data_IF_941939455707
#
_entry.id   IF_941939455707
#
_cell.length_a   1.000
_cell.length_b   1.000
_cell.length_c   1.000
_cell.angle_alpha   90.00
_cell.angle_beta   90.00
_cell.angle_gamma   90.00
#
_symmetry.space_group_name_H-M   'P 1'
#
loop_
_entity.id
_entity.type
_entity.pdbx_description
1 polymer ?
#
# COMPACT_ATOMS: atom_id res chain seq x y z
N UNK A 1 -22.43 0.09 3.96
CA UNK A 1 -21.60 -1.34 3.87
C UNK A 1 -21.99 -2.42 3.21
N UNK A 2 -23.17 -2.65 3.58
CA UNK A 2 -23.91 -4.37 3.49
C UNK A 2 -23.89 -4.40 2.32
N UNK A 3 -23.29 -4.17 1.12
CA UNK A 3 -23.45 -5.08 -0.22
C UNK A 3 -21.99 -5.28 -0.86
N UNK A 4 -20.45 -4.72 0.11
CA UNK A 4 -19.36 -4.62 -0.82
C UNK A 4 -18.86 -6.30 0.03
N UNK A 5 -18.37 -6.95 -0.88
CA UNK A 5 -17.63 -8.03 -0.56
C UNK A 5 -15.86 -8.36 0.19
N UNK A 6 -15.38 -6.64 0.05
CA UNK A 6 -14.31 -6.66 0.93
C UNK A 6 -14.18 -4.97 0.85
N UNK A 7 -13.69 -4.49 2.25
CA UNK A 7 -13.57 -2.87 2.19
C UNK A 7 -12.55 -3.02 3.11
N UNK A 8 -11.69 -1.72 3.11
CA UNK A 8 -10.45 -1.59 3.91
C UNK A 8 -10.37 0.19 4.66
N UNK A 9 -10.03 0.17 5.71
CA UNK A 9 -9.75 1.43 6.70
C UNK A 9 -8.82 1.62 6.50
N UNK A 10 -7.95 3.12 7.02
CA UNK A 10 -6.85 3.32 7.87
C UNK A 10 -7.34 4.10 8.42
N UNK A 11 -6.85 3.99 9.69
CA UNK A 11 -7.39 4.91 11.22
C UNK A 11 -6.04 5.14 12.14
N UNK A 12 -6.09 6.29 12.35
CA UNK A 12 -5.01 6.61 13.59
C UNK A 12 -5.79 5.59 14.93
N UNK A 13 -4.30 5.43 15.73
CA UNK A 13 -4.88 5.25 17.19
C UNK A 13 -5.78 5.93 17.91
N UNK A 14 -6.22 6.90 18.14
CA UNK A 14 -7.15 7.71 18.30
C UNK A 14 -8.69 7.50 17.88
N UNK A 15 -8.64 6.46 16.91
CA UNK A 15 -9.83 6.10 16.44
C UNK A 15 -10.12 7.34 14.83
N UNK A 16 -9.54 8.41 14.45
CA UNK A 16 -9.47 8.86 13.37
C UNK A 16 -9.66 8.12 11.92
N UNK A 17 -10.90 8.49 10.83
CA UNK A 17 -10.48 7.77 10.02
C UNK A 17 -9.58 8.87 9.05
N UNK A 18 -8.97 8.28 8.47
CA UNK A 18 -7.38 8.45 7.71
C UNK A 18 -7.82 8.43 5.95
N UNK A 19 -8.56 6.80 5.99
CA UNK A 19 -8.65 6.50 4.33
C UNK A 19 -9.93 5.21 4.71
N UNK A 20 -11.25 5.79 3.78
CA UNK A 20 -11.77 3.99 3.48
C UNK A 20 -11.86 4.19 1.87
N UNK A 21 -12.05 2.86 1.79
CA UNK A 21 -12.09 2.79 0.68
C UNK A 21 -13.94 2.78 -0.12
N UNK A 22 -14.60 2.82 0.11
CA UNK A 22 -15.94 3.20 0.24
C UNK A 22 -16.63 4.33 1.32
N UNK A 23 -17.37 4.78 0.79
CA UNK A 23 -18.00 5.81 1.67
C UNK A 23 -17.43 7.11 2.27
N UNK A 24 -18.25 7.99 2.43
CA UNK A 24 -17.38 9.20 3.26
C UNK A 24 -17.42 8.96 4.82
N UNK A 25 -16.18 9.36 5.31
CA UNK A 25 -15.07 9.42 6.14
C UNK A 25 -15.98 9.90 7.47
N UNK A 26 -16.61 10.98 7.39
CA UNK A 26 -17.55 11.45 8.55
C UNK A 26 -18.65 10.29 9.24
N UNK A 27 -19.02 9.88 7.98
CA UNK A 27 -20.15 8.73 8.06
C UNK A 27 -19.82 7.63 9.04
N UNK A 28 -18.65 7.29 9.16
CA UNK A 28 -17.69 5.75 9.25
C UNK A 28 -16.92 6.11 11.03
N UNK A 29 -17.24 7.86 11.15
CA UNK A 29 -16.56 7.75 12.64
C UNK A 29 -16.68 6.61 13.79
N UNK A 30 -17.98 6.54 13.71
CA UNK A 30 -18.39 5.63 15.17
C UNK A 30 -18.35 4.48 15.28
N UNK A 31 -18.12 4.01 13.49
CA UNK A 31 -17.39 2.66 12.91
C UNK A 31 -16.51 2.66 13.16
N UNK A 32 -15.06 3.62 13.00
CA UNK A 32 -13.90 3.79 13.49
C UNK A 32 -13.59 3.49 14.57
N UNK A 33 -14.21 4.67 15.73
CA UNK A 33 -14.33 4.69 16.72
C UNK A 33 -14.45 3.02 17.57
N UNK A 34 -15.74 2.69 17.28
CA UNK A 34 -15.63 0.58 17.84
C UNK A 34 -14.47 0.08 17.21
N UNK A 35 -13.95 -0.07 15.84
CA UNK A 35 -12.76 -0.52 15.63
C UNK A 35 -11.30 -0.67 16.33
N UNK A 36 -11.31 0.50 16.81
CA UNK A 36 -10.07 1.07 17.84
C UNK A 36 -10.47 0.74 19.27
N UNK A 37 -11.71 0.82 19.67
CA UNK A 37 -12.08 0.26 21.12
C UNK A 37 -11.22 -1.24 21.12
N UNK A 38 -11.70 -1.81 20.13
CA UNK A 38 -11.84 -3.44 20.18
C UNK A 38 -10.08 -3.57 20.12
N UNK A 39 -9.20 -3.13 19.06
CA UNK A 39 -7.85 -2.95 19.43
C UNK A 39 -7.70 -2.72 20.68
N UNK A 40 -7.65 -1.41 21.48
CA UNK A 40 -7.45 -0.88 22.78
C UNK A 40 -7.75 -2.49 23.42
N UNK A 41 -8.69 -2.81 23.62
CA UNK A 41 -9.51 -3.67 24.80
C UNK A 41 -8.05 -4.95 24.89
N UNK A 42 -7.93 -5.27 23.65
CA UNK A 42 -6.78 -6.74 23.38
C UNK A 42 -5.29 -6.30 23.81
N UNK A 43 -5.25 -4.39 23.25
CA UNK A 43 -3.83 -4.44 23.63
C UNK A 43 -3.47 -4.03 25.33
N UNK A 44 -4.73 -3.55 26.10
CA UNK A 44 -5.20 -3.51 27.68
C UNK A 44 -4.18 -4.72 28.24
N UNK A 45 -4.65 -5.69 27.16
CA UNK A 45 -4.78 -7.44 27.85
C UNK A 45 -2.91 -7.87 27.59
N UNK A 46 -2.41 -7.14 26.92
CA UNK A 46 -0.62 -7.31 26.36
C UNK A 46 -1.21 -8.52 25.35
N UNK A 47 -2.10 -8.40 24.39
CA UNK A 47 -1.75 -9.26 23.41
C UNK A 47 -2.25 -8.14 22.09
N UNK A 48 -2.09 -8.85 20.65
CA UNK A 48 -2.50 -8.05 19.44
C UNK A 48 -3.21 -8.73 18.76
N UNK A 49 -4.42 -8.26 18.58
CA UNK A 49 -5.52 -8.34 17.67
C UNK A 49 -4.96 -8.44 16.26
N UNK A 50 -5.04 -9.90 15.98
CA UNK A 50 -4.81 -9.98 14.60
C UNK A 50 -6.34 -10.63 13.15
N UNK A 51 -7.10 -10.78 14.03
CA UNK A 51 -8.29 -11.48 13.03
C UNK A 51 -9.91 -11.24 14.06
N UNK A 52 -10.84 -11.44 13.56
CA UNK A 52 -12.47 -11.51 14.06
C UNK A 52 -13.01 -11.97 13.57
N UNK A 53 -13.58 -13.20 13.57
CA UNK A 53 -14.59 -13.30 12.60
C UNK A 53 -15.53 -14.06 13.00
N UNK A 54 -16.87 -13.41 11.96
CA UNK A 54 -18.06 -12.98 12.28
C UNK A 54 -19.29 -13.90 11.32
N UNK A 55 -19.45 -15.23 11.57
CA UNK A 55 -19.82 -15.97 10.81
C UNK A 55 -19.00 -16.10 9.19
N UNK A 56 -19.51 -15.17 7.86
CA UNK A 56 -18.82 -15.38 6.90
C UNK A 56 -17.98 -14.35 6.86
N UNK A 57 -17.96 -13.40 7.97
CA UNK A 57 -17.04 -12.24 7.18
C UNK A 57 -15.76 -11.96 8.50
N UNK A 58 -14.67 -11.75 7.94
CA UNK A 58 -13.42 -11.89 8.72
C UNK A 58 -12.61 -10.35 8.71
N UNK A 59 -12.69 -9.78 9.93
CA UNK A 59 -12.00 -8.21 10.05
C UNK A 59 -10.55 -8.53 10.25
N UNK A 60 -9.87 -8.31 9.87
CA UNK A 60 -8.06 -8.99 9.43
C UNK A 60 -7.59 -7.02 10.07
N UNK A 61 -7.13 -7.01 11.41
CA UNK A 61 -6.21 -5.98 11.85
C UNK A 61 -4.71 -5.98 11.73
N UNK A 62 -4.21 -4.87 11.02
CA UNK A 62 -2.59 -4.51 11.08
C UNK A 62 -2.40 -3.21 11.43
N UNK A 63 -2.18 -3.77 13.08
CA UNK A 63 -1.29 -2.65 13.79
C UNK A 63 0.30 -1.72 13.62
N UNK A 64 0.52 -0.60 13.30
CA UNK A 64 2.03 0.03 12.55
C UNK A 64 1.81 1.17 13.07
N UNK A 65 2.21 0.75 14.67
CA UNK A 65 2.50 2.13 15.44
C UNK A 65 0.97 2.59 16.13
N UNK A 66 1.07 3.89 15.57
CA UNK A 66 0.02 4.58 15.61
C UNK A 66 -1.19 4.48 14.75
N UNK A 67 -0.62 3.85 13.22
CA UNK A 67 -1.96 3.61 12.18
C UNK A 67 -2.12 2.06 12.26
N UNK A 68 -3.27 2.42 12.17
CA UNK A 68 -4.50 0.62 12.37
C UNK A 68 -4.96 0.91 10.94
N UNK A 69 -4.56 -0.18 10.14
CA UNK A 69 -5.02 -0.74 9.14
C UNK A 69 -6.17 -1.84 9.11
N UNK A 70 -7.08 -1.71 8.55
CA UNK A 70 -8.48 -2.86 8.73
C UNK A 70 -9.04 -3.79 7.54
N UNK A 71 -8.78 -4.63 7.11
CA UNK A 71 -9.79 -5.36 6.05
C UNK A 71 -11.25 -6.23 6.79
N UNK A 72 -12.22 -5.99 6.44
CA UNK A 72 -13.27 -6.73 6.06
C UNK A 72 -14.10 -6.95 5.11
N UNK A 73 -13.73 -8.79 5.04
CA UNK A 73 -14.10 -9.20 3.55
C UNK A 73 -15.14 -10.54 4.40
N UNK A 74 -15.57 -10.75 3.70
CA UNK A 74 -16.71 -12.20 3.15
C UNK A 74 -16.30 -12.47 1.88
N UNK A 75 -14.83 -12.91 1.09
CA UNK A 75 -14.77 -13.66 0.42
C UNK A 75 -14.16 -14.46 1.18
N UNK A 76 -13.28 -15.60 0.28
CA UNK A 76 -12.64 -16.49 0.91
C UNK A 76 -11.44 -17.20 0.72
N UNK A 77 -10.68 -15.16 1.13
CA UNK A 77 -8.79 -15.00 0.62
C UNK A 77 -8.73 -15.63 2.56
N UNK A 78 -7.59 -16.46 2.17
CA UNK A 78 -6.86 -16.31 4.11
C UNK A 78 -6.81 -15.29 4.44
N UNK A 79 -6.43 -15.25 6.00
CA UNK A 79 -6.31 -14.30 6.56
C UNK A 79 -4.34 -13.48 6.20
N UNK A 80 -3.74 -14.56 6.00
CA UNK A 80 -2.63 -14.21 5.39
C UNK A 80 -2.59 -13.50 4.30
N UNK A 81 -3.36 -13.77 2.71
CA UNK A 81 -3.61 -12.88 1.36
C UNK A 81 -3.85 -11.74 2.34
N UNK A 82 -5.19 -11.69 2.95
CA UNK A 82 -5.74 -10.21 3.44
C UNK A 82 -5.11 -9.07 4.25
N UNK A 83 -3.39 -9.88 5.19
CA UNK A 83 -2.74 -8.95 5.50
C UNK A 83 -2.14 -8.75 4.68
N UNK A 84 -1.34 -9.30 3.85
CA UNK A 84 -0.55 -9.10 2.67
C UNK A 84 -1.49 -8.18 2.17
N UNK A 85 -2.24 -7.89 1.81
CA UNK A 85 -3.11 -6.52 0.93
C UNK A 85 -2.90 -5.64 2.00
N UNK A 86 -3.77 -5.93 3.64
CA UNK A 86 -2.77 -4.31 4.14
C UNK A 86 -1.32 -3.77 4.65
N UNK A 87 -0.44 -4.52 4.52
CA UNK A 87 1.39 -4.50 4.12
C UNK A 87 1.42 -3.61 3.00
N UNK A 88 0.75 -4.33 1.67
CA UNK A 88 0.91 -3.28 0.59
C UNK A 88 0.49 -2.17 0.63
N UNK A 89 -1.07 -1.71 1.54
CA UNK A 89 -1.57 -0.76 1.23
C UNK A 89 -1.04 0.30 2.58
N UNK A 90 -0.41 0.11 3.61
CA UNK A 90 0.73 0.67 4.39
C UNK A 90 2.52 1.15 3.50
N UNK A 91 2.46 0.02 2.86
CA UNK A 91 3.56 0.57 1.87
C UNK A 91 3.62 1.39 1.33
N UNK A 92 2.15 1.56 0.44
CA UNK A 92 1.64 2.57 -0.60
C UNK A 92 1.85 4.32 0.11
N UNK A 93 1.39 3.95 1.37
CA UNK A 93 0.90 5.01 2.52
C UNK A 93 2.40 5.92 2.83
N UNK A 94 2.97 5.03 3.47
CA UNK A 94 4.82 5.05 3.38
C UNK A 94 5.29 5.83 2.24
N UNK A 95 5.06 5.43 0.64
CA UNK A 95 5.55 6.16 -0.22
C UNK A 95 5.16 6.95 -0.60
N UNK A 96 4.02 7.35 -0.21
CA UNK A 96 3.06 8.92 -0.46
C UNK A 96 3.83 9.51 0.68
N UNK A 97 3.87 9.20 2.10
CA UNK A 97 4.42 10.47 2.80
C UNK A 97 5.68 10.33 3.34
N UNK A 98 6.49 9.69 3.05
CA UNK A 98 7.84 9.08 3.56
C UNK A 98 8.55 8.95 5.06
N UNK A 99 9.15 8.95 5.13
CA UNK A 99 9.53 8.99 6.55
C UNK A 99 8.63 10.19 7.28
N UNK A 100 8.41 11.22 6.95
CA UNK A 100 7.71 12.29 7.52
C UNK A 100 6.69 11.65 8.74
N UNK A 101 6.14 10.64 8.45
CA UNK A 101 4.81 9.82 8.89
C UNK A 101 5.07 9.65 10.67
N UNK A 102 6.59 8.75 11.03
CA UNK A 102 6.88 8.70 12.39
C UNK A 102 7.12 9.79 13.22
N UNK A 103 7.77 10.73 12.26
CA UNK A 103 8.60 11.51 12.75
C UNK A 103 7.62 12.49 13.05
N UNK A 104 6.05 12.87 12.73
CA UNK A 104 4.82 13.45 13.04
C UNK A 104 4.21 12.99 14.56
N UNK A 105 3.82 11.73 14.17
CA UNK A 105 3.21 10.90 15.62
C UNK A 105 4.44 11.10 16.54
N UNK A 106 6.01 10.71 16.47
CA UNK A 106 6.28 11.07 17.34
C UNK A 106 6.23 12.48 18.28
N UNK A 107 6.03 13.07 17.75
CA UNK A 107 5.98 14.74 18.02
C UNK A 107 4.71 15.01 18.65
N UNK A 108 4.11 14.50 17.68
CA UNK A 108 2.21 14.52 18.02
C UNK A 108 1.22 13.66 17.72
N UNK A 109 1.31 12.48 19.05
CA UNK A 109 0.35 11.93 18.71
C UNK A 109 -1.06 12.03 18.02
N UNK A 110 -1.80 12.88 18.32
CA UNK A 110 -2.77 13.33 17.86
C UNK A 110 -2.83 13.90 16.83
N UNK A 111 -1.89 14.18 16.24
CA UNK A 111 -1.51 14.68 14.63
C UNK A 111 -2.53 14.14 13.45
N UNK A 112 -3.23 15.15 12.65
CA UNK A 112 -3.83 14.99 11.66
C UNK A 112 -3.44 14.58 10.46
N UNK A 113 -2.83 13.11 9.79
CA UNK A 113 -2.52 13.29 8.50
C UNK A 113 -3.34 13.38 7.55
N UNK A 114 -4.52 13.30 7.98
CA UNK A 114 -5.85 12.97 6.62
C UNK A 114 -5.23 14.59 5.43
N UNK A 115 -5.11 15.41 5.68
CA UNK A 115 -4.71 16.50 4.77
C UNK A 115 -3.49 16.03 3.99
N UNK A 116 -2.38 15.29 4.46
CA UNK A 116 -1.38 14.86 3.55
C UNK A 116 -1.59 13.71 2.79
N UNK A 117 -2.59 13.69 3.00
CA UNK A 117 -2.87 12.18 1.94
C UNK A 117 -4.18 12.71 0.82
N UNK A 118 -4.26 14.19 1.27
CA UNK A 118 -5.21 14.95 0.10
C UNK A 118 -4.91 14.44 -1.41
N UNK A 119 -5.77 14.39 -2.30
CA UNK A 119 -5.63 13.78 -3.61
C UNK A 119 -4.82 12.52 -3.81
N UNK A 120 -4.69 11.87 -2.98
CA UNK A 120 -4.35 10.31 -3.12
C UNK A 120 -4.86 9.54 -3.24
N UNK A 121 -6.36 9.53 -2.63
CA UNK A 121 -7.22 8.67 -3.24
C UNK A 121 -7.62 7.84 -4.47
N UNK A 122 -6.63 8.56 -5.56
CA UNK A 122 -6.62 7.70 -7.08
C UNK A 122 -5.48 6.22 -6.65
N UNK A 123 -4.75 6.78 -6.09
CA UNK A 123 -3.71 5.56 -5.50
C UNK A 123 -4.01 4.61 -5.02
N UNK A 124 -4.56 4.96 -3.69
CA UNK A 124 -5.13 3.78 -3.06
C UNK A 124 -6.15 2.95 -3.64
N UNK A 125 -6.41 3.60 -4.73
CA UNK A 125 -8.21 3.12 -5.49
C UNK A 125 -7.56 2.09 -6.19
N UNK A 126 -6.46 3.02 -6.91
CA UNK A 126 -6.10 1.47 -8.24
C UNK A 126 -4.74 0.52 -7.58
N UNK A 127 -4.24 0.74 -6.14
CA UNK A 127 -3.66 -0.53 -5.48
C UNK A 127 -4.49 -1.63 -5.03
N UNK A 128 -5.75 -1.31 -4.84
CA UNK A 128 -6.87 -1.89 -4.11
C UNK A 128 -7.46 -2.65 -4.89
N UNK A 129 -7.75 -1.76 -6.39
CA UNK A 129 -7.95 -2.16 -7.36
C UNK A 129 -7.19 -3.38 -8.26
N UNK A 130 -6.49 -3.06 -7.89
CA UNK A 130 -5.07 -4.33 -8.84
C UNK A 130 -5.05 -5.63 -7.61
N UNK A 131 -5.04 -5.66 -6.16
CA UNK A 131 -5.00 -6.77 -5.35
C UNK A 131 -6.05 -7.61 -5.57
N UNK A 132 -7.25 -7.38 -6.68
CA UNK A 132 -8.44 -8.49 -6.70
C UNK A 132 -8.00 -9.35 -8.23
N UNK A 133 -6.86 -9.04 -8.61
CA UNK A 133 -7.01 -9.54 -10.36
C UNK A 133 -5.43 -9.71 -10.56
N UNK A 134 -4.09 -8.91 -10.00
CA UNK A 134 -2.86 -8.96 -10.44
C UNK A 134 -2.13 -9.96 -9.21
N UNK A 135 -1.51 -11.37 -10.51
CA UNK A 135 -1.21 -12.45 -9.48
C UNK A 135 0.15 -12.02 -8.65
N UNK A 136 0.82 -11.26 -9.15
CA UNK A 136 2.48 -10.01 -8.85
C UNK A 136 2.04 -9.76 -7.63
N UNK A 137 0.61 -9.30 -6.46
CA UNK A 137 0.15 -8.62 -5.29
C UNK A 137 0.44 -9.71 -4.21
N UNK A 138 0.11 -11.12 -4.86
CA UNK A 138 0.01 -11.97 -4.20
C UNK A 138 1.03 -12.94 -4.54
N UNK A 139 2.15 -12.90 -5.30
CA UNK A 139 3.32 -13.66 -5.50
C UNK A 139 4.29 -12.78 -4.80
N UNK A 140 4.39 -11.40 -3.95
CA UNK A 140 5.49 -10.34 -3.75
C UNK A 140 6.72 -10.30 -5.33
N UNK A 141 5.47 -10.25 -6.04
CA UNK A 141 6.42 -10.25 -7.54
C UNK A 141 6.30 -8.63 -8.35
N UNK A 142 7.26 -8.83 -9.25
CA UNK A 142 6.66 -7.86 -10.23
C UNK A 142 6.65 -8.56 -11.69
N UNK A 143 5.77 -8.55 -12.45
CA UNK A 143 6.08 -8.42 -13.96
C UNK A 143 6.91 -7.84 -15.20
N UNK A 144 7.73 -8.89 -15.59
CA UNK A 144 8.72 -8.75 -16.71
C UNK A 144 8.30 -8.56 -17.78
N UNK A 145 8.49 -6.89 -18.76
CA UNK A 145 7.83 -7.25 -20.09
C UNK A 145 8.26 -8.32 -20.97
N UNK A 146 7.68 -9.07 -22.08
CA UNK A 146 8.43 -10.15 -22.51
C UNK A 146 9.04 -9.62 -23.83
N UNK A 147 9.93 -9.92 -23.99
CA UNK A 147 11.37 -9.36 -25.46
C UNK A 147 12.17 -9.92 -25.65
N UNK A 148 12.70 -9.35 -27.28
CA UNK A 148 14.25 -10.49 -27.66
C UNK A 148 14.81 -10.09 -26.54
N UNK A 149 15.81 -11.01 -26.12
CA UNK A 149 17.35 -11.16 -25.31
C UNK A 149 18.26 -9.79 -25.87
N UNK A 150 18.32 -9.69 -27.31
CA UNK A 150 19.30 -8.53 -27.74
C UNK A 150 18.94 -6.99 -27.14
N UNK A 151 16.94 -7.16 -27.30
CA UNK A 151 16.67 -5.80 -26.58
C UNK A 151 16.61 -5.09 -25.66
N UNK A 152 16.48 -6.20 -24.78
CA UNK A 152 16.63 -6.26 -23.25
C UNK A 152 18.36 -6.37 -22.70
N UNK A 153 18.68 -6.64 -23.32
CA UNK A 153 20.35 -6.16 -23.10
C UNK A 153 20.77 -4.77 -22.98
N UNK A 154 20.06 -4.19 -24.69
CA UNK A 154 20.40 -2.64 -25.72
C UNK A 154 19.51 -1.95 -24.44
N UNK A 155 18.63 -2.07 -23.50
CA UNK A 155 18.29 -1.46 -22.84
C UNK A 155 18.63 -1.28 -21.41
N UNK A 156 19.08 -2.56 -21.35
CA UNK A 156 19.72 -2.60 -19.58
C UNK A 156 21.22 -1.66 -19.79
N UNK A 157 22.02 -1.59 -20.79
CA UNK A 157 22.98 -1.30 -21.29
C UNK A 157 23.12 0.60 -21.29
N UNK A 158 21.96 0.72 -22.01
CA UNK A 158 21.36 2.26 -21.52
C UNK A 158 21.14 2.69 -20.14
N UNK A 159 20.77 1.65 -19.66
CA UNK A 159 19.91 2.13 -17.76
C UNK A 159 21.53 2.35 -17.35
N UNK A 160 22.56 1.34 -17.75
CA UNK A 160 23.56 0.97 -17.09
C UNK A 160 23.81 2.33 -16.33
N UNK A 161 24.49 2.99 -17.61
CA UNK A 161 25.05 4.81 -17.39
C UNK A 161 24.03 5.55 -17.43
N UNK A 162 22.85 5.48 -16.93
CA UNK A 162 22.44 6.33 -16.15
C UNK A 162 22.54 6.15 -14.78
N UNK A 163 22.43 5.05 -14.17
CA UNK A 163 22.53 4.34 -12.78
C UNK A 163 24.21 4.88 -12.76
N UNK A 164 25.15 5.04 -12.91
CA UNK A 164 26.65 5.31 -12.83
C UNK A 164 26.37 6.38 -12.84
N UNK A 165 25.65 7.46 -13.38
CA UNK A 165 25.34 8.85 -12.88
C UNK A 165 24.94 9.24 -11.30
N UNK A 166 24.77 8.19 -10.71
CA UNK A 166 24.96 8.24 -9.09
C UNK A 166 23.56 8.15 -8.49
N UNK A 167 22.41 7.42 -9.15
CA UNK A 167 21.15 6.91 -9.07
C UNK A 167 21.61 5.57 -8.37
N UNK A 168 20.36 5.16 -7.27
CA UNK A 168 20.67 4.10 -6.61
C UNK A 168 20.07 2.94 -7.35
N UNK A 169 18.82 3.27 -8.25
CA UNK A 169 18.21 2.80 -9.37
C UNK A 169 17.98 3.04 -10.32
N UNK A 170 18.01 2.62 -11.42
CA UNK A 170 17.19 2.98 -12.73
C UNK A 170 16.19 2.27 -13.45
N UNK A 171 15.36 2.42 -13.47
CA UNK A 171 14.06 1.22 -14.40
C UNK A 171 13.26 2.24 -15.46
N UNK A 172 13.27 0.84 -16.71
CA UNK A 172 12.38 1.03 -17.62
C UNK A 172 11.19 0.13 -17.63
N UNK A 173 9.92 1.31 -17.62
CA UNK A 173 8.92 0.24 -17.42
C UNK A 173 8.04 0.54 -18.72
N UNK A 174 7.45 -0.11 -18.62
CA UNK A 174 6.09 -0.26 -19.97
C UNK A 174 4.49 -0.57 -19.59
N UNK A 175 4.00 0.13 -18.97
CA UNK A 175 2.90 0.62 -18.10
C UNK A 175 2.97 -0.03 -16.70
N UNK A 176 2.26 -0.80 -16.48
CA UNK A 176 3.02 -2.16 -15.26
C UNK A 176 4.09 -3.37 -15.22
N UNK A 177 4.83 -3.07 -16.44
CA UNK A 177 5.22 -4.19 -16.62
C UNK A 177 7.24 -3.96 -16.84
N UNK A 178 7.76 -4.22 -16.19
CA UNK A 178 9.20 -3.67 -15.93
C UNK A 178 10.29 -4.34 -17.63
N UNK A 179 10.80 -3.43 -17.95
CA UNK A 179 11.40 -3.79 -19.35
C UNK A 179 13.03 -4.07 -18.88
N UNK A 180 13.55 -3.33 -17.96
CA UNK A 180 14.82 -3.02 -17.44
C UNK A 180 15.54 -2.61 -16.17
N UNK A 181 15.87 -3.23 -14.99
CA UNK A 181 16.15 -2.90 -13.90
C UNK A 181 17.75 -2.54 -13.85
N UNK A 182 18.15 -2.00 -12.94
CA UNK A 182 19.56 -1.42 -12.94
C UNK A 182 19.82 -0.99 -11.43
N UNK A 183 20.61 -1.39 -10.58
CA UNK A 183 20.69 -0.95 -9.05
C UNK A 183 22.29 -0.95 -8.82
N UNK A 184 22.48 -0.07 -8.25
CA UNK A 184 24.14 0.71 -7.30
C UNK A 184 24.53 -1.20 -6.77
N UNK A 185 25.70 -0.71 -6.80
CA UNK A 185 26.33 -2.44 -6.16
C UNK A 185 26.60 -2.78 -5.16
N UNK A 186 25.21 -3.82 -4.99
CA UNK A 186 24.71 -4.76 -3.30
C UNK A 186 23.68 -3.96 -3.03
N UNK A 187 22.77 -3.02 -3.61
CA UNK A 187 21.68 -2.49 -3.63
C UNK A 187 20.17 -3.73 -4.11
N UNK A 188 19.36 -4.06 -3.45
CA UNK A 188 18.27 -4.89 -3.63
C UNK A 188 17.41 -3.73 -3.42
N UNK A 189 16.69 -4.34 -4.59
CA UNK A 189 15.31 -3.73 -4.63
C UNK A 189 13.96 -4.55 -4.59
N UNK A 190 13.05 -4.49 -3.20
CA UNK A 190 11.80 -5.84 -2.83
C UNK A 190 10.77 -5.49 -4.01
N UNK A 191 10.44 -7.18 -4.60
CA UNK A 191 9.47 -6.33 -5.61
C UNK A 191 8.21 -6.13 -5.01
N UNK A 192 7.86 -5.77 -3.88
CA UNK A 192 6.91 -4.92 -3.21
C UNK A 192 6.69 -3.50 -3.83
N UNK A 193 8.42 -2.95 -3.44
CA UNK A 193 8.53 -1.86 -4.18
C UNK A 193 8.65 -1.25 -5.38
N UNK A 194 8.52 -1.99 -6.28
CA UNK A 194 8.41 -2.12 -7.64
C UNK A 194 7.16 -1.74 -7.58
N UNK A 195 6.10 -3.20 -7.23
CA UNK A 195 4.74 -3.03 -7.43
C UNK A 195 4.00 -1.70 -6.87
N UNK A 196 4.35 -1.15 -5.23
CA UNK A 196 4.07 0.24 -5.12
C UNK A 196 4.31 1.26 -6.41
N UNK A 197 5.84 1.15 -6.49
CA UNK A 197 6.09 2.87 -6.93
C UNK A 197 5.45 2.75 -8.70
N UNK A 198 5.27 1.45 -9.34
CA UNK A 198 4.45 1.15 -10.58
C UNK A 198 3.13 2.16 -9.82
N UNK A 199 2.16 1.32 -9.25
CA UNK A 199 1.12 2.36 -9.04
C UNK A 199 1.21 3.35 -8.60
N UNK A 200 2.04 3.96 -8.03
CA UNK A 200 2.34 5.67 -8.01
C UNK A 200 2.65 6.14 -8.98
N UNK A 201 3.53 6.29 -10.03
CA UNK A 201 3.76 7.08 -10.36
C UNK A 201 2.63 6.58 -11.89
N UNK A 202 1.91 5.60 -12.11
CA UNK A 202 0.08 5.35 -12.95
C UNK A 202 -0.09 6.35 -12.73
N UNK A 203 -0.69 6.47 -11.45
CA UNK A 203 -1.92 6.84 -10.54
C UNK A 203 -1.98 8.16 -10.36
N UNK A 204 -0.74 8.65 -10.33
CA UNK A 204 -0.31 10.08 -10.37
C UNK A 204 -0.41 11.23 -11.29
N UNK A 205 -1.27 11.89 -11.63
CA UNK A 205 -1.38 13.17 -12.79
C UNK A 205 -0.36 13.44 -13.23
N UNK A 206 0.61 14.07 -11.82
CA UNK A 206 2.08 15.00 -12.09
C UNK A 206 2.86 14.51 -12.51
N UNK A 207 2.65 12.70 -12.99
CA UNK A 207 4.27 12.25 -13.35
C UNK A 207 3.28 11.69 -14.91
N UNK A 208 2.56 11.92 -15.13
CA UNK A 208 1.49 11.88 -16.84
C UNK A 208 1.54 12.65 -17.96
N UNK A 209 2.49 13.83 -17.35
CA UNK A 209 2.93 14.73 -18.43
C UNK A 209 2.93 14.60 -19.81
N UNK A 210 2.56 14.97 -20.91
CA UNK A 210 2.22 14.59 -22.15
C UNK A 210 3.10 14.77 -22.77
N UNK A 211 3.99 13.06 -23.43
CA UNK A 211 4.59 12.91 -24.57
C UNK A 211 3.46 12.91 -25.15
#
# INVERSE_FOLDING_TARGET
MRKKKKHFFILSHSGKPIYSRYGDEHKLAGFSATLQAIISFVENGRDHIKLVRAGKHQVVFLVKGPIYLVCISCTEEPYESLRGQLELIYGQMILILTESVNRCFEKNPKFDMTPLLGGTDVVFSSLINSLSWNPATFLHAYTCLPLAYATRQAAGAILQEVADSGVLFAILMCKHKVVSLVGAQKASLHPDDMLLLSNFIMSSESFRQDI
#
